data_IF_957728302822
#
_entry.id   IF_957728302822
#
_cell.length_a   1.000
_cell.length_b   1.000
_cell.length_c   1.000
_cell.angle_alpha   90.00
_cell.angle_beta   90.00
_cell.angle_gamma   90.00
#
_symmetry.space_group_name_H-M   'P 1'
#
loop_
_entity.id
_entity.type
_entity.pdbx_description
1 polymer ?
#
# COMPACT_ATOMS: atom_id res chain seq x y z
N UNK A 1 -35.58 70.08 -40.98
CA UNK A 1 -36.66 69.23 -41.79
C UNK A 1 -36.94 68.43 -40.28
N UNK A 2 -37.64 69.15 -39.08
CA UNK A 2 -39.02 68.82 -39.34
C UNK A 2 -39.03 67.24 -38.30
N UNK A 3 -40.06 66.99 -38.09
CA UNK A 3 -40.99 67.41 -36.35
C UNK A 3 -41.33 66.56 -35.77
N UNK A 4 -41.06 67.10 -34.25
CA UNK A 4 -42.50 66.89 -33.25
C UNK A 4 -43.36 65.41 -32.78
N UNK A 5 -43.35 65.15 -31.91
CA UNK A 5 -44.36 65.30 -30.70
C UNK A 5 -44.17 64.85 -29.73
N UNK A 6 -44.22 66.19 -28.74
CA UNK A 6 -45.55 66.64 -27.20
C UNK A 6 -45.28 65.37 -26.24
N UNK A 7 -44.73 66.11 -25.28
CA UNK A 7 -45.62 66.82 -24.24
C UNK A 7 -46.67 66.71 -23.74
N UNK A 8 -46.78 66.26 -22.30
CA UNK A 8 -47.72 66.93 -21.21
C UNK A 8 -47.47 66.19 -19.93
N UNK A 9 -46.91 67.03 -18.81
CA UNK A 9 -47.49 67.79 -18.30
C UNK A 9 -48.60 67.51 -16.61
N UNK A 10 -47.89 67.96 -15.77
CA UNK A 10 -48.20 68.51 -14.49
C UNK A 10 -49.58 67.28 -13.62
N UNK A 11 -49.81 66.98 -12.30
CA UNK A 11 -49.67 68.13 -11.34
C UNK A 11 -49.32 67.30 -9.77
N UNK A 12 -48.63 68.26 -8.89
CA UNK A 12 -48.94 68.21 -7.57
C UNK A 12 -50.58 67.58 -7.13
N UNK A 13 -50.08 66.70 -6.10
CA UNK A 13 -50.79 66.99 -4.58
C UNK A 13 -50.55 66.10 -2.92
N UNK A 14 -50.35 66.73 -2.19
CA UNK A 14 -50.09 66.74 -1.10
C UNK A 14 -50.70 65.67 -0.39
N UNK A 15 -50.68 64.30 0.49
CA UNK A 15 -50.84 64.69 1.67
C UNK A 15 -50.12 63.37 2.49
N UNK A 16 -49.39 64.11 3.82
CA UNK A 16 -49.07 63.60 4.95
C UNK A 16 -49.68 62.32 5.92
N UNK A 17 -49.52 61.31 5.93
CA UNK A 17 -50.11 60.53 7.39
C UNK A 17 -49.40 59.63 7.63
N UNK A 18 -48.96 59.60 8.67
CA UNK A 18 -48.26 58.08 9.68
C UNK A 18 -47.73 57.13 9.23
N UNK A 19 -46.86 57.27 10.58
CA UNK A 19 -45.84 55.47 11.21
C UNK A 19 -46.54 55.12 11.90
N UNK A 20 -46.43 53.80 11.78
CA UNK A 20 -46.92 52.71 12.64
C UNK A 20 -45.55 51.66 12.55
N UNK A 21 -44.27 51.43 13.14
CA UNK A 21 -44.62 50.78 14.63
C UNK A 21 -45.10 48.90 14.25
N UNK A 22 -44.68 48.53 13.98
CA UNK A 22 -44.79 46.87 14.30
C UNK A 22 -43.51 45.77 13.31
N UNK A 23 -42.74 45.63 13.87
CA UNK A 23 -41.92 44.78 13.57
C UNK A 23 -40.92 44.57 14.99
N UNK A 24 -41.18 44.83 16.20
CA UNK A 24 -40.52 44.20 17.29
C UNK A 24 -40.03 42.84 17.53
N UNK A 25 -38.68 42.95 17.40
CA UNK A 25 -38.06 41.23 18.34
C UNK A 25 -38.29 39.85 18.06
N UNK A 26 -37.22 39.47 17.35
CA UNK A 26 -36.75 37.98 17.30
C UNK A 26 -35.61 37.45 17.26
N UNK A 27 -34.91 37.46 17.95
CA UNK A 27 -33.82 36.78 18.48
C UNK A 27 -32.56 37.31 18.36
N UNK A 28 -31.59 37.67 19.54
CA UNK A 28 -30.68 37.28 20.31
C UNK A 28 -30.24 36.18 19.85
N UNK A 29 -28.98 35.81 19.51
CA UNK A 29 -28.01 34.21 19.59
C UNK A 29 -26.86 34.63 19.33
N UNK A 30 -26.22 34.93 20.53
CA UNK A 30 -25.05 34.96 20.82
C UNK A 30 -24.26 33.06 20.78
N UNK A 31 -23.04 33.13 20.02
CA UNK A 31 -22.31 31.95 20.06
C UNK A 31 -20.67 32.16 19.72
N UNK A 32 -19.80 32.72 19.98
CA UNK A 32 -18.90 31.77 20.24
C UNK A 32 -18.07 30.81 19.57
N UNK A 33 -16.80 31.32 19.32
CA UNK A 33 -15.73 30.29 19.20
C UNK A 33 -16.05 29.23 18.88
N UNK A 34 -15.56 28.00 18.04
CA UNK A 34 -14.99 26.98 18.11
C UNK A 34 -14.06 26.87 16.93
N UNK A 35 -12.80 27.71 17.36
CA UNK A 35 -11.35 27.08 17.07
C UNK A 35 -11.32 25.39 17.76
N UNK A 36 -12.07 24.74 15.95
CA UNK A 36 -11.33 23.11 16.20
C UNK A 36 -10.35 23.73 14.47
N UNK A 37 -9.56 23.68 14.81
CA UNK A 37 -8.29 23.22 14.34
C UNK A 37 -7.66 22.20 15.06
N UNK A 38 -8.04 21.00 14.34
CA UNK A 38 -7.87 19.74 15.15
C UNK A 38 -5.86 20.19 14.85
N UNK A 39 -5.63 20.32 15.87
CA UNK A 39 -4.12 19.98 16.03
C UNK A 39 -4.07 19.00 16.64
N UNK A 40 -4.09 17.73 15.76
CA UNK A 40 -4.38 16.12 15.64
C UNK A 40 -2.45 16.62 16.58
N UNK A 41 -2.01 15.95 17.30
CA UNK A 41 -0.76 15.53 17.79
C UNK A 41 -0.35 14.42 16.70
N UNK A 42 0.11 14.44 15.75
CA UNK A 42 0.68 13.92 14.90
C UNK A 42 2.14 13.67 15.70
N UNK A 43 2.34 13.02 16.71
CA UNK A 43 3.46 11.86 16.94
C UNK A 43 3.76 11.70 15.79
N UNK A 44 4.99 11.73 15.74
CA UNK A 44 5.98 10.84 14.46
C UNK A 44 5.51 9.33 14.76
N UNK A 45 4.55 8.68 14.43
CA UNK A 45 3.93 7.34 14.44
C UNK A 45 5.02 6.38 13.55
N UNK A 46 5.84 6.06 13.54
CA UNK A 46 6.11 5.21 12.29
C UNK A 46 5.61 4.00 11.79
N UNK A 47 5.43 3.85 10.52
CA UNK A 47 4.73 3.10 9.96
C UNK A 47 5.57 1.76 9.85
N UNK A 48 4.78 0.26 10.35
CA UNK A 48 4.97 -0.97 10.45
C UNK A 48 4.35 -1.65 8.82
N UNK A 49 5.24 -2.58 7.99
CA UNK A 49 4.72 -3.39 7.54
C UNK A 49 4.54 -5.00 8.25
N UNK A 50 3.15 -4.99 8.40
CA UNK A 50 2.86 -6.67 9.13
C UNK A 50 3.02 -7.53 7.80
N UNK A 51 4.02 -8.27 7.54
CA UNK A 51 4.30 -9.51 6.60
C UNK A 51 4.06 -10.74 7.32
N UNK A 52 3.47 -11.59 6.82
CA UNK A 52 2.77 -12.52 6.93
C UNK A 52 3.37 -13.91 5.60
N UNK A 53 4.29 -14.74 5.78
CA UNK A 53 4.70 -15.42 4.43
C UNK A 53 4.07 -17.05 4.99
N UNK A 54 2.83 -17.34 4.24
CA UNK A 54 2.61 -18.56 4.44
C UNK A 54 2.77 -20.02 3.66
N UNK A 55 2.67 -20.14 2.27
CA UNK A 55 3.39 -20.89 1.39
C UNK A 55 4.05 -20.90 0.33
N UNK A 56 4.50 -21.44 -0.75
CA UNK A 56 4.36 -21.29 -2.06
C UNK A 56 4.33 -23.06 -2.63
N UNK A 57 3.58 -22.59 -3.85
CA UNK A 57 3.25 -24.27 -4.52
C UNK A 57 3.94 -23.95 -5.44
N UNK A 58 3.49 -24.93 -6.68
CA UNK A 58 4.38 -25.53 -7.63
C UNK A 58 5.75 -25.05 -8.14
N UNK A 59 6.41 -24.87 -7.21
CA UNK A 59 7.98 -24.32 -7.10
C UNK A 59 8.47 -25.91 -7.68
N UNK A 60 9.35 -25.31 -8.43
CA UNK A 60 10.41 -26.78 -9.29
C UNK A 60 9.74 -27.67 -9.54
N UNK A 61 8.40 -27.18 -10.21
CA UNK A 61 7.39 -28.70 -10.98
C UNK A 61 8.13 -29.75 -11.34
N UNK A 62 7.26 -30.71 -10.91
CA UNK A 62 8.47 -32.27 -11.18
C UNK A 62 7.89 -32.18 -12.99
N UNK A 63 6.81 -31.84 -13.13
CA UNK A 63 6.92 -32.26 -14.99
C UNK A 63 7.64 -31.32 -15.37
N UNK A 64 8.32 -30.39 -14.92
CA UNK A 64 9.37 -29.35 -15.79
C UNK A 64 10.58 -29.72 -15.16
N UNK A 65 10.87 -30.44 -14.14
CA UNK A 65 12.36 -30.78 -13.24
C UNK A 65 12.20 -31.78 -12.65
N UNK A 66 11.31 -33.31 -13.08
CA UNK A 66 11.57 -34.97 -12.51
C UNK A 66 12.66 -35.46 -12.06
N UNK A 67 13.95 -34.55 -12.10
CA UNK A 67 14.51 -35.32 -11.21
C UNK A 67 14.85 -34.34 -9.70
N UNK A 68 13.72 -33.58 -9.43
CA UNK A 68 13.94 -32.52 -8.46
C UNK A 68 13.16 -33.26 -6.96
N UNK A 69 13.56 -33.88 -6.09
CA UNK A 69 12.97 -34.54 -5.15
C UNK A 69 12.76 -33.75 -3.79
N UNK A 70 14.03 -33.51 -3.21
CA UNK A 70 14.19 -32.58 -2.34
C UNK A 70 15.14 -31.12 -2.34
N UNK A 71 14.82 -30.27 -1.67
CA UNK A 71 15.58 -29.07 -2.33
C UNK A 71 15.44 -28.08 -0.85
N UNK A 72 16.30 -27.33 -0.50
CA UNK A 72 16.22 -26.16 0.82
C UNK A 72 15.61 -24.86 -0.07
N UNK A 73 14.88 -24.02 0.65
CA UNK A 73 14.40 -22.95 -0.39
C UNK A 73 14.32 -22.10 1.05
N UNK A 74 14.45 -20.57 0.71
CA UNK A 74 14.25 -19.56 1.69
C UNK A 74 13.65 -18.43 0.54
N UNK A 75 12.87 -17.18 1.48
CA UNK A 75 12.27 -16.26 0.66
C UNK A 75 12.75 -14.94 1.53
N UNK A 76 13.99 -14.61 0.68
CA UNK A 76 14.34 -13.03 0.53
C UNK A 76 13.26 -12.14 0.49
N UNK A 77 13.30 -11.09 1.33
CA UNK A 77 11.84 -10.29 0.95
C UNK A 77 12.14 -8.44 1.75
N UNK A 78 11.98 -7.33 0.82
CA UNK A 78 12.35 -6.41 0.94
C UNK A 78 11.90 -5.25 0.60
N UNK A 79 11.25 -3.90 1.14
CA UNK A 79 10.39 -2.79 0.68
C UNK A 79 11.57 -1.80 -0.07
N UNK A 80 12.79 -1.77 0.54
CA UNK A 80 14.14 -1.42 0.31
C UNK A 80 15.21 -2.04 0.11
N UNK A 81 16.17 -1.60 -1.23
CA UNK A 81 17.02 -3.04 -1.71
C UNK A 81 18.33 -3.70 -0.52
N UNK A 82 18.32 -2.04 0.59
CA UNK A 82 19.34 -2.00 1.93
C UNK A 82 18.35 -2.88 2.81
N UNK A 83 17.32 -3.02 3.22
CA UNK A 83 16.55 -3.56 4.00
C UNK A 83 16.08 -4.67 3.71
N UNK A 84 17.14 -5.84 3.56
CA UNK A 84 16.55 -7.06 3.13
C UNK A 84 16.30 -8.51 4.34
N UNK A 85 15.87 -8.95 4.12
CA UNK A 85 15.47 -10.07 5.46
C UNK A 85 15.01 -11.19 4.24
N UNK A 86 15.60 -12.70 5.20
CA UNK A 86 15.11 -13.80 4.92
C UNK A 86 14.52 -14.67 5.98
N UNK A 87 13.87 -15.05 5.51
CA UNK A 87 12.90 -16.82 6.33
C UNK A 87 14.08 -17.92 6.32
N UNK A 88 14.32 -18.64 7.18
CA UNK A 88 15.02 -20.09 7.62
C UNK A 88 14.47 -20.92 6.14
N UNK A 89 14.90 -21.71 6.32
CA UNK A 89 15.67 -22.90 5.73
C UNK A 89 14.26 -24.11 5.53
N UNK A 90 13.78 -24.22 4.65
CA UNK A 90 12.75 -25.05 4.38
C UNK A 90 13.16 -25.94 3.18
N UNK A 91 13.07 -27.15 3.78
CA UNK A 91 13.11 -28.49 2.50
C UNK A 91 12.00 -29.26 2.22
N UNK A 92 11.78 -28.73 0.80
CA UNK A 92 10.01 -29.65 0.05
C UNK A 92 10.08 -29.35 -1.23
N UNK A 93 9.40 -30.28 -1.90
CA UNK A 93 8.68 -29.88 -3.43
C UNK A 93 7.40 -30.54 -3.55
N UNK A 94 6.75 -30.06 -4.03
CA UNK A 94 6.49 -28.52 -4.81
C UNK A 94 6.20 -27.56 -4.30
N UNK A 95 5.49 -27.75 -2.74
CA UNK A 95 4.73 -26.86 -2.10
C UNK A 95 5.54 -26.65 -0.84
N UNK A 96 6.02 -25.58 -0.29
CA UNK A 96 6.32 -25.05 0.64
C UNK A 96 5.97 -24.19 2.14
N UNK A 97 6.27 -24.60 3.32
CA UNK A 97 5.14 -24.01 4.20
C UNK A 97 6.33 -23.26 5.15
N UNK A 98 6.29 -21.48 5.23
CA UNK A 98 7.06 -20.84 6.41
C UNK A 98 6.06 -20.48 7.36
N UNK A 99 4.87 -20.04 7.26
CA UNK A 99 3.75 -19.89 8.05
C UNK A 99 4.82 -19.01 9.04
N UNK A 100 5.71 -17.89 8.53
CA UNK A 100 6.26 -16.86 9.60
C UNK A 100 5.51 -15.50 9.44
N UNK A 101 5.86 -14.51 10.52
CA UNK A 101 5.38 -13.18 10.68
C UNK A 101 6.39 -12.93 10.66
N UNK A 102 6.20 -11.27 10.14
CA UNK A 102 7.44 -10.20 10.10
C UNK A 102 7.01 -8.91 10.26
N UNK A 103 7.97 -8.01 11.04
CA UNK A 103 7.18 -6.83 10.83
C UNK A 103 8.70 -5.98 9.92
N UNK A 104 8.38 -5.20 9.25
CA UNK A 104 9.30 -4.35 8.64
C UNK A 104 8.95 -2.73 8.91
N UNK A 105 9.66 -1.98 9.57
CA UNK A 105 9.84 -0.15 9.18
C UNK A 105 9.99 -0.06 8.39
N UNK A 106 8.63 0.70 8.16
CA UNK A 106 9.11 1.83 6.67
C UNK A 106 9.66 2.97 7.26
N UNK A 107 10.39 3.18 6.36
CA UNK A 107 10.83 5.01 6.30
C UNK A 107 10.56 5.41 5.54
N UNK A 108 9.59 6.80 5.34
CA UNK A 108 8.90 7.65 5.13
C UNK A 108 9.83 8.47 4.63
N UNK A 109 10.97 8.41 3.99
CA UNK A 109 11.96 9.19 3.13
C UNK A 109 12.24 8.52 1.70
N UNK A 110 12.00 7.50 2.21
CA UNK A 110 12.12 5.96 0.62
C UNK A 110 11.06 5.77 0.21
N UNK A 111 11.18 5.80 -0.61
CA UNK A 111 10.08 5.16 -2.18
C UNK A 111 10.10 3.60 -1.65
N UNK A 112 8.88 3.36 -0.61
CA UNK A 112 8.20 1.99 0.11
C UNK A 112 7.00 1.58 -0.71
N UNK A 113 7.15 2.06 -2.16
CA UNK A 113 5.45 1.48 -2.77
C UNK A 113 5.47 -0.13 -2.83
N UNK A 114 6.35 -1.21 -2.58
CA UNK A 114 5.97 -2.31 -3.25
C UNK A 114 7.62 -3.38 -2.31
N UNK A 115 6.02 -4.41 -2.06
CA UNK A 115 7.35 -5.53 -1.42
C UNK A 115 7.81 -5.89 -2.60
N UNK A 116 9.06 -6.30 -2.65
CA UNK A 116 10.16 -7.26 -3.45
C UNK A 116 9.61 -9.17 -2.64
N UNK A 117 9.90 -9.82 -3.05
CA UNK A 117 10.33 -10.86 -2.63
C UNK A 117 10.51 -12.31 -4.08
N UNK A 118 11.36 -12.92 -3.71
CA UNK A 118 12.39 -13.66 -4.45
C UNK A 118 12.31 -15.13 -3.25
N UNK A 119 11.81 -16.19 -4.29
CA UNK A 119 12.54 -17.58 -3.54
C UNK A 119 13.46 -17.93 -4.27
N UNK A 120 14.50 -18.21 -3.19
CA UNK A 120 15.56 -19.24 -3.21
C UNK A 120 16.10 -20.36 -3.24
N UNK A 121 16.63 -21.02 -3.99
CA UNK A 121 16.82 -21.91 -3.72
C UNK A 121 18.58 -22.47 -3.11
N UNK A 122 18.40 -23.22 -2.20
CA UNK A 122 20.20 -23.52 -1.33
C UNK A 122 20.51 -24.77 -2.18
N UNK A 123 22.04 -24.80 -2.48
CA UNK A 123 22.45 -26.16 -2.85
C UNK A 123 22.94 -26.87 -1.83
N UNK A 124 22.61 -28.15 -1.74
CA UNK A 124 23.37 -29.31 -0.67
C UNK A 124 24.60 -29.31 -1.19
N UNK A 125 25.33 -29.30 -0.72
CA UNK A 125 26.79 -29.57 -0.04
C UNK A 125 27.50 -31.26 -0.93
N UNK A 126 26.88 -31.63 -1.59
CA UNK A 126 27.03 -33.08 -2.17
C UNK A 126 28.32 -32.88 -3.76
N UNK A 127 27.63 -31.49 -4.24
CA UNK A 127 28.85 -31.53 -5.75
C UNK A 127 29.75 -31.35 -4.96
N UNK A 128 31.11 -32.38 -4.88
CA UNK A 128 32.33 -32.01 -4.69
C UNK A 128 33.12 -30.56 -5.43
N UNK A 129 33.56 -29.65 -4.98
CA UNK A 129 33.82 -28.34 -5.68
C UNK A 129 33.79 -27.22 -6.54
N UNK A 130 34.14 -26.61 -6.81
CA UNK A 130 33.81 -25.31 -6.23
C UNK A 130 33.80 -23.57 -6.97
N UNK A 131 32.52 -23.85 -7.17
CA UNK A 131 32.69 -22.10 -7.87
C UNK A 131 31.77 -21.16 -6.63
N UNK A 132 32.88 -20.33 -6.65
CA UNK A 132 32.64 -19.48 -5.68
C UNK A 132 31.09 -18.63 -5.73
N UNK A 133 30.16 -19.19 -5.70
CA UNK A 133 28.86 -18.83 -5.51
C UNK A 133 28.06 -19.57 -4.24
N UNK A 134 27.20 -18.46 -3.53
CA UNK A 134 27.34 -18.88 -2.34
C UNK A 134 25.96 -20.06 -2.52
N UNK A 135 25.81 -20.72 -3.55
CA UNK A 135 25.05 -22.24 -4.06
C UNK A 135 23.50 -21.75 -3.94
N UNK A 136 23.20 -20.19 -3.67
CA UNK A 136 22.33 -19.29 -4.01
C UNK A 136 21.54 -19.48 -5.50
N UNK A 137 20.29 -20.11 -5.95
CA UNK A 137 19.74 -19.80 -7.13
C UNK A 137 18.43 -19.64 -7.03
N UNK A 138 17.85 -18.26 -8.08
CA UNK A 138 16.90 -17.32 -7.83
C UNK A 138 15.96 -18.60 -8.46
N UNK A 139 14.65 -19.03 -7.79
CA UNK A 139 13.64 -19.69 -8.46
C UNK A 139 12.46 -18.72 -8.96
N UNK A 140 12.18 -17.51 -8.23
CA UNK A 140 11.47 -16.86 -8.80
C UNK A 140 11.21 -15.53 -8.33
N UNK A 141 10.75 -14.62 -8.52
CA UNK A 141 10.29 -13.21 -8.11
C UNK A 141 8.77 -12.72 -8.27
N UNK A 142 8.45 -11.93 -7.43
CA UNK A 142 7.16 -11.52 -7.53
C UNK A 142 7.59 -9.57 -6.50
N UNK A 143 6.75 -8.80 -7.46
CA UNK A 143 7.07 -7.43 -7.30
C UNK A 143 5.11 -7.00 -6.79
N UNK A 144 5.07 -6.81 -5.42
CA UNK A 144 3.76 -7.20 -4.85
C UNK A 144 3.50 -5.60 -4.14
N UNK A 145 2.47 -4.63 -4.92
CA UNK A 145 2.23 -3.48 -4.10
C UNK A 145 1.41 -3.13 -2.67
N UNK A 146 2.27 -2.62 -1.77
CA UNK A 146 2.09 -2.38 -0.41
C UNK A 146 0.47 -2.31 -0.04
N UNK A 147 -0.07 -3.10 0.57
CA UNK A 147 -1.62 -2.41 1.23
C UNK A 147 -1.66 -0.87 1.88
N UNK A 148 -3.01 -0.67 1.63
CA UNK A 148 -3.15 0.49 2.37
C UNK A 148 -4.00 0.31 3.68
N UNK A 149 -3.46 1.47 4.21
CA UNK A 149 -3.47 1.33 6.30
C UNK A 149 -4.95 1.29 6.21
N UNK A 150 -6.37 1.22 5.77
CA UNK A 150 -7.47 0.50 5.56
C UNK A 150 -7.70 -1.00 5.99
N UNK A 151 -6.80 -1.59 5.41
CA UNK A 151 -7.26 -3.46 5.46
C UNK A 151 -5.81 -4.02 5.41
N UNK A 152 -6.20 -5.37 5.40
CA UNK A 152 -5.37 -6.77 5.34
C UNK A 152 -5.29 -7.32 3.70
N UNK A 153 -4.18 -6.87 3.62
CA UNK A 153 -4.12 -7.53 1.76
C UNK A 153 -4.01 -9.30 1.74
N UNK A 154 -4.54 -9.51 1.05
CA UNK A 154 -4.16 -11.13 1.56
C UNK A 154 -4.29 -11.93 -0.01
N UNK A 155 -3.20 -12.50 -0.59
CA UNK A 155 -3.34 -13.13 -1.74
C UNK A 155 -2.48 -14.34 -2.35
N UNK A 156 -2.09 -14.40 -3.61
CA UNK A 156 -1.61 -15.76 -4.56
C UNK A 156 -0.57 -15.08 -5.58
N UNK A 157 0.09 -14.86 -5.27
CA UNK A 157 1.37 -13.75 -6.38
C UNK A 157 1.99 -15.20 -7.19
N UNK A 158 1.78 -14.42 -8.79
CA UNK A 158 2.46 -15.54 -9.44
C UNK A 158 4.27 -15.07 -9.14
N UNK A 159 5.15 -16.36 -9.02
CA UNK A 159 6.48 -16.12 -9.28
C UNK A 159 7.04 -16.22 -10.85
N UNK A 160 7.62 -15.43 -10.87
CA UNK A 160 8.44 -15.14 -12.42
C UNK A 160 10.13 -14.92 -12.20
N UNK A 161 10.66 -15.65 -13.23
CA UNK A 161 11.95 -16.04 -13.25
C UNK A 161 12.42 -15.39 -14.93
N UNK A 162 13.65 -14.68 -14.73
CA UNK A 162 13.76 -13.90 -16.03
C UNK A 162 15.05 -15.39 -17.02
N UNK A 163 14.83 -15.54 -18.18
CA UNK A 163 15.91 -16.11 -19.05
C UNK A 163 16.02 -15.63 -19.76
N UNK A 164 16.51 -16.44 -21.06
CA UNK A 164 17.78 -15.90 -22.11
C UNK A 164 15.99 -15.23 -23.07
N UNK A 165 15.09 -15.93 -23.35
CA UNK A 165 14.26 -15.86 -24.32
C UNK A 165 12.51 -14.96 -23.22
N UNK A 166 12.80 -14.64 -22.19
CA UNK A 166 11.68 -13.70 -21.29
C UNK A 166 11.24 -14.40 -19.95
N UNK A 167 10.32 -14.12 -19.47
CA UNK A 167 9.96 -14.77 -18.31
C UNK A 167 9.02 -15.76 -18.12
N UNK A 168 9.59 -16.73 -17.70
CA UNK A 168 8.72 -18.11 -17.03
C UNK A 168 8.39 -18.12 -15.89
N UNK A 169 7.16 -18.66 -15.72
CA UNK A 169 6.06 -18.56 -14.51
C UNK A 169 6.79 -19.70 -13.99
N UNK A 170 7.45 -19.32 -12.77
CA UNK A 170 7.87 -20.73 -11.58
C UNK A 170 7.20 -20.62 -10.32
N UNK A 171 5.77 -21.21 -10.30
CA UNK A 171 4.83 -21.06 -9.37
C UNK A 171 4.25 -19.98 -8.71
N UNK A 172 3.34 -20.21 -7.17
CA UNK A 172 2.81 -19.30 -6.57
C UNK A 172 3.36 -19.01 -4.97
N UNK A 173 3.26 -17.91 -5.02
CA UNK A 173 3.89 -17.33 -3.31
C UNK A 173 2.38 -16.64 -2.52
N UNK A 174 2.12 -17.37 -1.32
CA UNK A 174 0.54 -16.79 -0.86
C UNK A 174 1.20 -16.34 -0.17
N UNK A 175 0.70 -15.14 0.68
CA UNK A 175 1.42 -14.07 1.65
C UNK A 175 0.66 -13.12 2.04
N UNK A 176 0.42 -12.65 3.19
CA UNK A 176 -0.63 -11.49 3.60
C UNK A 176 0.33 -10.35 4.14
N UNK A 177 -0.48 -9.24 4.02
CA UNK A 177 0.38 -8.02 4.55
C UNK A 177 -0.59 -6.94 5.26
N UNK A 178 0.00 -5.86 6.34
CA UNK A 178 -0.91 -4.82 6.40
C UNK A 178 0.18 -3.86 7.20
N UNK A 179 -0.35 -2.48 7.02
CA UNK A 179 0.03 -1.46 7.66
C UNK A 179 -0.51 -1.33 8.88
N UNK A 180 0.26 -1.06 9.99
CA UNK A 180 0.13 -0.58 11.25
C UNK A 180 0.71 0.60 11.80
N UNK A 181 0.65 1.39 12.52
CA UNK A 181 1.62 2.75 13.58
C UNK A 181 2.22 1.80 14.78
N UNK A 182 2.99 2.47 14.79
CA UNK A 182 3.97 1.77 16.07
C UNK A 182 4.40 3.16 16.86
N UNK A 183 3.44 3.09 17.97
CA UNK A 183 3.64 3.84 18.51
C UNK A 183 5.29 4.23 19.33
N UNK A 184 5.73 5.41 19.75
CA UNK A 184 7.15 5.83 20.27
C UNK A 184 6.93 5.34 21.98
N UNK A 185 7.70 4.76 22.37
CA UNK A 185 7.45 4.29 23.94
C UNK A 185 8.21 4.90 24.44
#
# INVERSE_FOLDING_TARGET
>A
MTEVQKKQRASLYRKRGRSNKDLTNTIMNRRKLTNNKRIANERDNRIGLVLSIHHAEGIDNPSNYPSVFNRNYCVLFWVHPDDQLATEFVSGSPDLAWNRKYCIELDDSRDCRFLYVEVLRCGSSSESNPGTSNGMRLVGRAKIPLPDFSGKTEGRYGLVRLEEDGYKAEGHITLSMKLIKIDQS
#
